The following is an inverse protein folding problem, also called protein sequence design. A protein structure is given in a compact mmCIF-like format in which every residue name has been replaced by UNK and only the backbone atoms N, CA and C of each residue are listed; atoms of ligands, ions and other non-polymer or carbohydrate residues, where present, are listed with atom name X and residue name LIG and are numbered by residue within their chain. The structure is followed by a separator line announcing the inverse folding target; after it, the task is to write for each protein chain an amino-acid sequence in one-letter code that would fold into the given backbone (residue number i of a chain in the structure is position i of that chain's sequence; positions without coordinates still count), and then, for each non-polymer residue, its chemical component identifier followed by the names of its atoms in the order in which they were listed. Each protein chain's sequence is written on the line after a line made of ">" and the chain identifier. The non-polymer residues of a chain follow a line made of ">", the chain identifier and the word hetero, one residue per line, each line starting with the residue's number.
data_IF_523042098500
#
_entry.id   IF_523042098500
#
_cell.length_a   1.000
_cell.length_b   1.000
_cell.length_c   1.000
_cell.angle_alpha   90.00
_cell.angle_beta   90.00
_cell.angle_gamma   90.00
#
_symmetry.space_group_name_H-M   'P 1'
#
loop_
_entity.id
_entity.type
_entity.pdbx_description
1 polymer ?
#
# COMPACT_ATOMS: atom_id res chain seq x y z
N UNK A 1 -42.19 12.90 -26.56
CA UNK A 1 -41.80 10.97 -26.75
C UNK A 1 -39.85 11.06 -27.01
N UNK A 2 -39.13 12.04 -27.03
CA UNK A 2 -37.82 12.53 -27.18
C UNK A 2 -37.43 13.03 -25.60
N UNK A 3 -37.99 13.34 -25.18
CA UNK A 3 -37.72 13.69 -23.46
C UNK A 3 -37.76 12.79 -22.35
N UNK A 4 -38.71 11.80 -22.79
CA UNK A 4 -38.58 10.35 -21.99
C UNK A 4 -37.55 9.27 -21.71
N UNK A 5 -36.78 9.39 -23.49
CA UNK A 5 -35.83 8.68 -23.63
C UNK A 5 -34.34 9.34 -22.91
N UNK A 6 -34.24 10.89 -22.94
CA UNK A 6 -33.22 11.15 -22.60
C UNK A 6 -32.99 11.33 -21.00
N UNK A 7 -34.20 11.37 -20.24
CA UNK A 7 -34.11 10.81 -18.76
C UNK A 7 -33.18 9.66 -18.14
N UNK A 8 -34.05 8.74 -18.79
CA UNK A 8 -33.49 6.84 -18.83
C UNK A 8 -32.44 6.56 -18.94
N UNK A 9 -31.82 7.61 -19.64
CA UNK A 9 -29.96 7.90 -19.99
C UNK A 9 -29.45 8.21 -19.30
N UNK A 10 -29.92 9.40 -18.49
CA UNK A 10 -29.05 10.55 -17.15
C UNK A 10 -29.14 9.59 -15.92
N UNK A 11 -29.98 8.49 -15.49
CA UNK A 11 -30.09 7.81 -14.73
C UNK A 11 -29.23 6.42 -14.78
N UNK A 12 -28.66 5.66 -15.81
CA UNK A 12 -27.77 4.99 -16.00
C UNK A 12 -26.67 5.46 -15.77
N UNK A 13 -26.02 6.74 -15.97
CA UNK A 13 -24.85 7.22 -15.48
C UNK A 13 -24.43 7.54 -14.79
N UNK A 14 -25.46 7.43 -13.35
CA UNK A 14 -24.85 7.96 -12.17
C UNK A 14 -24.55 7.08 -11.37
N UNK A 15 -25.35 5.66 -11.81
CA UNK A 15 -24.57 4.46 -11.04
C UNK A 15 -23.67 3.67 -10.99
N UNK A 16 -22.64 4.21 -12.01
CA UNK A 16 -21.43 3.71 -12.48
C UNK A 16 -20.48 3.96 -11.66
N UNK A 17 -20.74 5.77 -11.17
CA UNK A 17 -19.49 6.13 -10.19
C UNK A 17 -19.29 5.84 -8.70
N UNK A 18 -19.85 4.74 -8.19
CA UNK A 18 -20.22 4.65 -6.73
C UNK A 18 -19.52 2.96 -6.27
N UNK A 19 -18.71 2.30 -7.23
CA UNK A 19 -18.41 1.45 -6.90
C UNK A 19 -17.24 1.27 -7.30
N UNK A 20 -16.24 2.60 -7.56
CA UNK A 20 -15.03 2.32 -7.15
C UNK A 20 -13.74 2.55 -6.18
N UNK A 21 -15.00 2.72 -4.70
CA UNK A 21 -14.09 3.15 -3.53
C UNK A 21 -14.46 2.73 -2.45
N UNK A 22 -15.22 1.33 -2.88
CA UNK A 22 -15.56 0.32 -1.28
C UNK A 22 -14.21 -0.74 -1.42
N UNK A 23 -13.65 -1.04 -2.22
CA UNK A 23 -12.19 -1.62 -2.25
C UNK A 23 -10.69 -1.80 -1.42
N UNK A 24 -10.98 -0.04 -1.82
CA UNK A 24 -9.06 0.49 -0.66
C UNK A 24 -8.48 -0.45 -0.17
N UNK A 25 -8.21 -1.22 0.20
CA UNK A 25 -7.33 -1.94 1.18
C UNK A 25 -6.49 -1.25 1.66
N UNK A 26 -5.55 -1.62 2.75
CA UNK A 26 -4.10 -0.78 2.87
C UNK A 26 -3.26 -0.86 2.14
N UNK A 27 -2.22 0.29 1.24
CA UNK A 27 -1.62 0.50 0.94
C UNK A 27 -0.06 1.12 0.92
N UNK A 28 0.42 1.08 0.01
CA UNK A 28 1.82 1.48 0.84
C UNK A 28 2.02 2.93 1.30
N UNK A 29 3.32 2.77 2.11
CA UNK A 29 3.31 4.20 2.37
C UNK A 29 4.28 5.02 2.33
N UNK A 30 4.06 6.25 2.26
CA UNK A 30 5.11 7.42 2.14
C UNK A 30 6.28 7.43 2.92
N UNK A 31 7.48 7.51 2.84
CA UNK A 31 7.81 7.98 3.50
C UNK A 31 8.02 9.39 4.36
N UNK A 32 8.61 9.15 5.65
CA UNK A 32 8.55 11.17 6.23
C UNK A 32 9.54 11.85 5.78
N UNK A 33 8.78 13.21 6.32
CA UNK A 33 9.87 13.97 5.46
C UNK A 33 11.29 14.26 5.95
N UNK A 34 12.01 14.60 5.26
CA UNK A 34 13.26 14.73 6.14
C UNK A 34 14.05 13.38 5.67
N UNK A 35 13.53 11.80 5.27
CA UNK A 35 14.38 10.94 4.99
C UNK A 35 15.00 11.27 3.81
N UNK A 36 15.92 10.07 3.71
CA UNK A 36 16.77 9.79 2.95
C UNK A 36 16.14 9.86 1.45
N UNK A 37 16.88 10.88 0.31
CA UNK A 37 16.56 11.47 -0.77
C UNK A 37 16.27 10.28 -1.49
N UNK A 38 17.72 9.15 -1.52
CA UNK A 38 17.17 8.00 -2.38
C UNK A 38 16.45 7.02 -2.38
N UNK A 39 16.68 6.92 -0.98
CA UNK A 39 15.72 5.81 -0.65
C UNK A 39 13.78 6.13 -0.57
N UNK A 40 13.86 7.53 -0.42
CA UNK A 40 12.46 8.34 -0.89
C UNK A 40 11.94 8.11 -2.19
N UNK A 41 13.28 8.16 -3.13
CA UNK A 41 13.08 7.64 -4.90
C UNK A 41 12.55 6.24 -5.00
N UNK A 42 13.07 5.61 -4.19
CA UNK A 42 12.91 3.99 -4.50
C UNK A 42 11.82 3.54 -4.17
N UNK A 43 11.24 3.92 -2.48
CA UNK A 43 10.24 4.27 -2.49
C UNK A 43 8.92 4.61 -2.87
N UNK A 44 8.84 5.69 -3.43
CA UNK A 44 8.06 6.51 -4.64
C UNK A 44 7.86 5.39 -6.02
N UNK A 45 8.92 4.94 -6.46
CA UNK A 45 8.70 4.10 -7.59
C UNK A 45 8.02 2.50 -7.02
N UNK A 46 8.13 2.28 -5.89
CA UNK A 46 7.41 0.95 -5.44
C UNK A 46 6.37 1.03 -4.95
N UNK A 47 5.77 2.11 -4.50
CA UNK A 47 4.44 2.93 -4.64
C UNK A 47 3.81 2.78 -5.91
N UNK A 48 4.15 3.52 -6.85
CA UNK A 48 3.76 3.61 -8.03
C UNK A 48 3.40 1.69 -9.11
N UNK A 49 3.83 1.38 -8.96
CA UNK A 49 4.39 -0.02 -9.59
C UNK A 49 3.62 -1.08 -8.29
N UNK A 50 3.21 -0.61 -7.05
CA UNK A 50 2.11 -1.25 -6.31
C UNK A 50 0.89 -0.86 -6.92
N UNK A 51 0.43 0.64 -6.96
CA UNK A 51 -0.47 1.03 -7.57
C UNK A 51 -0.83 0.31 -8.85
N UNK A 52 0.04 -0.21 -9.62
CA UNK A 52 -0.37 -0.62 -11.52
C UNK A 52 -0.42 -2.43 -10.74
N UNK A 53 -0.65 -3.26 -9.67
CA UNK A 53 -0.47 -4.10 -9.51
C UNK A 53 0.71 -5.01 -9.64
N UNK A 54 1.50 -4.49 -10.14
CA UNK A 54 3.27 -5.03 -10.27
C UNK A 54 3.71 -5.43 -8.84
N UNK A 55 3.35 -6.03 -7.78
CA UNK A 55 3.90 -6.45 -6.69
C UNK A 55 5.45 -6.45 -6.54
N UNK A 56 5.62 -7.61 -7.51
CA UNK A 56 7.25 -8.18 -7.44
C UNK A 56 8.24 -6.74 -7.93
N UNK A 57 8.37 -5.99 -9.18
CA UNK A 57 8.07 -4.89 -9.54
C UNK A 57 8.42 -3.86 -8.10
N UNK A 58 7.32 -3.51 -7.15
CA UNK A 58 7.17 -2.79 -6.12
C UNK A 58 7.99 -3.46 -5.11
N UNK A 59 8.04 -4.70 -4.61
CA UNK A 59 8.78 -4.74 -4.10
C UNK A 59 10.73 -4.94 -4.19
N UNK A 60 11.08 -4.90 -5.19
CA UNK A 60 12.19 -4.86 -5.42
C UNK A 60 12.55 -3.31 -5.18
N UNK A 61 11.92 -2.36 -5.64
CA UNK A 61 11.95 -1.03 -5.43
C UNK A 61 12.35 -1.14 -3.80
N UNK A 62 11.03 -1.19 -3.36
CA UNK A 62 10.97 -1.46 -1.45
C UNK A 62 12.29 -1.84 -1.11
N UNK A 63 12.71 -2.71 -1.20
CA UNK A 63 13.94 -3.64 -0.83
C UNK A 63 15.37 -3.16 -1.39
N UNK A 64 15.17 -1.95 -2.78
CA UNK A 64 16.54 -1.30 -2.97
C UNK A 64 16.46 0.19 -1.85
N UNK A 65 15.14 0.57 -1.43
CA UNK A 65 14.66 1.22 -0.67
C UNK A 65 15.82 0.77 1.26
N UNK A 66 14.85 -0.17 1.26
CA UNK A 66 15.72 -1.21 2.39
C UNK A 66 17.09 -0.84 2.69
N UNK A 67 17.90 -1.24 1.83
CA UNK A 67 19.17 -1.11 1.56
C UNK A 67 19.93 0.59 2.09
N UNK A 68 18.97 1.22 1.85
CA UNK A 68 19.75 2.48 2.06
C UNK A 68 19.32 2.85 3.29
N UNK A 69 18.15 3.03 3.31
CA UNK A 69 17.62 3.14 5.17
C UNK A 69 17.05 1.91 5.44
N UNK A 70 17.64 0.78 6.48
CA UNK A 70 16.73 -0.02 7.18
C UNK A 70 16.15 -0.20 8.50
N UNK A 71 16.28 1.61 8.87
CA UNK A 71 15.85 2.18 9.90
C UNK A 71 14.49 2.25 9.97
N UNK A 72 13.66 2.59 8.99
CA UNK A 72 12.33 2.82 8.50
C UNK A 72 11.45 1.90 8.37
N UNK A 73 10.47 1.70 9.43
CA UNK A 73 9.33 0.99 9.84
C UNK A 73 8.27 1.06 8.53
N UNK A 74 8.15 2.64 7.61
CA UNK A 74 7.11 2.48 6.82
C UNK A 74 7.59 1.65 5.49
N UNK A 75 9.10 1.85 5.18
CA UNK A 75 9.65 0.37 3.83
C UNK A 75 9.63 -1.05 4.24
N UNK A 76 9.84 -1.15 5.60
CA UNK A 76 9.65 -2.40 6.09
C UNK A 76 8.03 -3.37 5.55
N UNK A 77 7.13 -1.92 6.49
CA UNK A 77 5.55 -2.25 6.26
C UNK A 77 5.35 -2.49 4.49
N UNK A 78 6.19 -1.63 3.73
CA UNK A 78 5.74 -1.73 2.00
C UNK A 78 6.32 -3.22 1.97
N UNK A 79 7.31 -3.58 2.10
CA UNK A 79 8.31 -4.78 1.85
C UNK A 79 7.02 -6.05 2.41
N UNK A 80 6.54 -5.63 3.61
CA UNK A 80 5.47 -6.75 4.00
C UNK A 80 4.40 -6.97 2.92
N UNK A 81 3.65 -5.83 2.73
CA UNK A 81 1.86 -6.01 1.81
C UNK A 81 2.69 -6.33 0.20
N UNK A 82 3.62 -6.48 0.23
CA UNK A 82 4.11 -6.69 -1.75
C UNK A 82 4.57 -8.16 -1.54
N UNK A 83 5.24 -8.37 -0.63
CA UNK A 83 5.61 -10.15 -0.24
C UNK A 83 3.69 -11.29 0.08
N UNK A 84 3.17 -10.25 0.97
CA UNK A 84 1.64 -10.72 1.14
C UNK A 84 0.77 -10.77 0.31
N UNK A 85 0.82 -10.00 -1.22
CA UNK A 85 0.62 -9.74 -2.28
C UNK A 85 0.97 -10.85 -3.61
N UNK A 86 2.06 -11.30 -3.28
CA UNK A 86 2.66 -12.13 -3.70
C UNK A 86 2.70 -13.75 -3.26
N UNK A 87 1.85 -14.22 -2.11
CA UNK A 87 1.40 -15.03 -1.55
C UNK A 87 2.69 -15.77 -0.46
N UNK A 88 3.66 -14.90 -0.76
CA UNK A 88 4.69 -14.78 0.85
C UNK A 88 4.44 -14.88 2.36
N UNK A 89 3.46 -15.19 2.74
CA UNK A 89 3.12 -15.08 4.31
C UNK A 89 3.44 -15.35 5.35
N UNK A 90 4.69 -15.86 5.23
CA UNK A 90 5.54 -16.27 5.83
C UNK A 90 6.41 -15.18 6.17
N UNK A 91 6.72 -14.22 4.98
CA UNK A 91 8.17 -13.74 4.80
C UNK A 91 7.47 -12.21 4.89
N UNK A 92 6.02 -11.80 4.56
CA UNK A 92 5.30 -11.23 4.91
C UNK A 92 5.14 -11.08 6.63
N UNK A 93 4.78 -11.83 7.29
CA UNK A 93 5.01 -11.82 8.88
C UNK A 93 6.25 -11.37 9.66
N UNK A 94 7.27 -12.02 8.92
CA UNK A 94 8.52 -11.22 9.59
C UNK A 94 8.33 -9.51 9.68
N UNK A 95 7.98 -9.56 7.88
CA UNK A 95 8.90 -7.76 7.59
C UNK A 95 7.41 -6.89 8.74
N UNK A 96 6.35 -7.01 8.55
CA UNK A 96 5.48 -6.97 9.67
C UNK A 96 6.04 -6.69 11.27
N UNK A 97 6.38 -7.64 11.44
CA UNK A 97 7.13 -7.24 13.13
C UNK A 97 8.26 -6.28 12.95
N UNK A 98 9.42 -6.22 11.94
CA UNK A 98 9.93 -5.30 11.86
C UNK A 98 9.63 -3.85 11.40
N UNK A 99 8.51 -4.13 10.84
CA UNK A 99 7.62 -2.66 11.08
C UNK A 99 7.36 -2.11 11.79
N UNK A 100 6.49 -2.95 12.81
CA UNK A 100 5.97 -2.80 14.37
C UNK A 100 7.24 -2.20 14.83
N UNK A 101 8.53 -3.13 15.10
CA UNK A 101 9.87 -2.17 15.88
C UNK A 101 10.11 -0.80 15.68
N UNK A 102 10.09 -0.82 14.44
CA UNK A 102 10.79 0.22 13.66
C UNK A 102 9.74 1.43 13.60
N UNK A 103 8.34 1.07 14.09
CA UNK A 103 7.68 2.29 13.67
C UNK A 103 7.74 3.69 14.21
N UNK A 104 8.45 3.74 15.11
CA UNK A 104 8.91 5.20 15.45
C UNK A 104 7.81 6.10 15.88
N UNK A 105 6.65 5.86 16.13
CA UNK A 105 5.54 6.19 16.89
C UNK A 105 4.27 6.12 15.34
N UNK A 106 4.68 6.08 14.37
CA UNK A 106 3.73 5.87 13.13
C UNK A 106 2.31 5.10 13.51
N UNK A 107 1.50 5.92 14.19
CA UNK A 107 0.40 5.25 14.41
C UNK A 107 -0.87 4.34 12.83
N UNK A 108 -0.28 4.34 11.97
CA UNK A 108 -0.44 4.27 10.36
C UNK A 108 -0.26 2.51 10.58
N UNK A 109 1.09 2.37 11.00
CA UNK A 109 1.74 0.93 11.67
C UNK A 109 1.48 0.66 12.39
N UNK A 110 1.31 1.09 13.32
CA UNK A 110 1.27 0.15 14.88
C UNK A 110 -0.37 0.15 15.15
N UNK A 111 -1.51 0.42 13.96
CA UNK A 111 -2.96 0.69 14.08
C UNK A 111 -3.08 -0.35 12.73
N UNK A 112 -2.39 -1.00 12.22
CA UNK A 112 -2.64 -1.39 11.01
C UNK A 112 -3.40 -2.89 10.95
N UNK A 113 -4.66 -3.18 10.35
CA UNK A 113 -5.68 -4.06 10.60
C UNK A 113 -4.59 -5.24 10.03
N UNK A 114 -3.89 -5.35 8.92
CA UNK A 114 -2.82 -6.29 8.03
C UNK A 114 -1.66 -6.48 8.38
N UNK A 115 -1.12 -5.93 9.18
CA UNK A 115 0.20 -6.15 9.98
C UNK A 115 -0.60 -6.79 11.73
N UNK A 116 -1.68 -6.26 12.35
CA UNK A 116 -2.16 -6.78 13.40
C UNK A 116 -2.63 -8.09 13.34
N UNK A 117 -3.35 -8.30 12.18
CA UNK A 117 -3.61 -9.49 11.71
C UNK A 117 -2.65 -10.89 11.54
N UNK A 118 -1.51 -10.29 10.40
CA UNK A 118 0.14 -11.23 10.67
C UNK A 118 0.46 -11.46 11.54
N UNK A 119 0.56 -10.44 12.92
CA UNK A 119 0.96 -10.72 14.16
C UNK A 119 0.29 -11.17 14.89
N UNK A 120 -1.13 -11.77 14.74
CA UNK A 120 -2.17 -12.34 15.88
C UNK A 120 -2.61 -11.46 16.37
N UNK A 121 -2.31 -10.06 16.56
CA UNK A 121 -2.95 -9.41 17.66
C UNK A 121 -4.50 -8.20 17.79
#
# INVERSE_FOLDING_TARGET
>A
KIMRNMLSILVVLTFILISATAFAGEGPMQLPEGSNPEASMHNKEGIKHWGMGHYDEALKHFKEASAIDGSSGEIHFNEAISYDKLGQHGVATKHFGVAKKKAGGNQKILKSPILNGHLGM
#
